data_IF_090547257895
#
_entry.id   IF_090547257895
#
_cell.length_a   1.000
_cell.length_b   1.000
_cell.length_c   1.000
_cell.angle_alpha   90.00
_cell.angle_beta   90.00
_cell.angle_gamma   90.00
#
_symmetry.space_group_name_H-M   'P 1'
#
loop_
_entity.id
_entity.type
_entity.pdbx_description
1 polymer ?
#
# COMPACT_ATOMS: atom_id res chain seq x y z
N UNK A 1 11.00 -0.25 22.69
CA UNK A 1 9.97 0.85 22.81
C UNK A 1 8.29 0.71 21.97
N UNK A 2 8.93 0.10 20.50
CA UNK A 2 7.56 -0.12 19.91
C UNK A 2 7.30 -1.44 20.18
N UNK A 3 7.27 -2.66 20.60
CA UNK A 3 6.57 -3.88 21.30
C UNK A 3 6.13 -3.71 22.05
N UNK A 4 5.94 -3.08 23.24
CA UNK A 4 4.83 -2.27 24.18
C UNK A 4 3.50 -1.30 23.75
N UNK A 5 3.57 -0.54 21.82
CA UNK A 5 2.70 -0.44 21.47
C UNK A 5 1.62 -0.87 21.06
N UNK A 6 0.19 -0.48 20.60
CA UNK A 6 -0.36 -0.79 19.53
C UNK A 6 -0.14 -1.30 18.16
N UNK A 7 1.26 -0.85 17.72
CA UNK A 7 1.65 -1.57 16.62
C UNK A 7 2.39 -2.56 16.37
N UNK A 8 2.54 -3.68 17.34
CA UNK A 8 3.09 -4.34 17.63
C UNK A 8 4.67 -4.04 17.85
N UNK A 9 5.37 -5.78 17.71
CA UNK A 9 6.89 -5.80 17.98
C UNK A 9 7.20 -5.34 16.55
N UNK A 10 7.97 -4.57 16.02
CA UNK A 10 8.35 -5.04 14.20
C UNK A 10 9.06 -5.84 14.10
N UNK A 11 10.24 -6.43 15.34
CA UNK A 11 10.96 -7.87 15.43
C UNK A 11 12.47 -7.62 14.70
N UNK A 12 12.59 -6.03 14.21
CA UNK A 12 14.07 -5.27 13.91
C UNK A 12 13.81 -4.00 14.01
N UNK A 13 15.27 -3.35 14.57
CA UNK A 13 15.53 -2.24 14.89
C UNK A 13 16.08 -1.41 13.32
N UNK A 14 15.52 -2.14 12.05
CA UNK A 14 16.18 -1.66 10.94
C UNK A 14 15.35 -0.83 10.40
N UNK A 15 15.13 0.97 10.44
CA UNK A 15 14.13 1.47 9.91
C UNK A 15 12.74 1.15 8.86
N UNK A 16 13.72 0.40 8.00
CA UNK A 16 13.09 -0.19 6.95
C UNK A 16 12.32 -0.97 7.41
N UNK A 17 12.50 -2.65 8.11
CA UNK A 17 11.61 -3.48 8.00
C UNK A 17 10.80 -3.24 9.64
N UNK A 18 11.40 -2.08 9.99
CA UNK A 18 10.28 -1.38 10.96
C UNK A 18 8.95 -0.70 10.05
N UNK A 19 9.01 0.68 9.08
CA UNK A 19 8.13 1.17 8.53
C UNK A 19 7.13 -0.10 7.70
N UNK A 20 7.80 -1.47 7.45
CA UNK A 20 7.31 -2.58 6.52
C UNK A 20 6.08 -3.41 7.45
N UNK A 21 6.96 -3.88 8.86
CA UNK A 21 6.15 -4.21 9.76
C UNK A 21 5.04 -3.27 10.42
N UNK A 22 5.31 -1.71 10.37
CA UNK A 22 4.08 -0.89 11.04
C UNK A 22 2.95 -1.15 9.58
N UNK A 23 3.31 -0.71 8.16
CA UNK A 23 2.36 -1.07 7.42
C UNK A 23 1.19 -2.47 7.25
N UNK A 24 2.14 -3.18 7.67
CA UNK A 24 1.54 -4.88 7.58
C UNK A 24 0.58 -4.67 9.01
N UNK A 25 0.95 -4.00 10.11
CA UNK A 25 0.23 -3.87 11.27
C UNK A 25 -0.74 -3.25 10.73
N UNK A 26 -0.89 -1.91 10.60
CA UNK A 26 -2.11 -1.44 10.28
C UNK A 26 -3.24 -2.20 8.94
N UNK A 27 -2.62 -2.62 8.10
CA UNK A 27 -3.51 -3.05 6.85
C UNK A 27 -4.19 -4.22 7.95
N UNK A 28 -3.28 -5.39 8.73
CA UNK A 28 -4.23 -6.07 9.72
C UNK A 28 -5.05 -5.41 11.04
N UNK A 29 -4.98 -4.74 11.19
CA UNK A 29 -5.95 -3.81 12.04
C UNK A 29 -7.13 -3.32 11.29
N UNK A 30 -7.36 -2.62 9.89
CA UNK A 30 -7.78 -2.65 9.20
C UNK A 30 -9.05 -3.10 8.62
N UNK A 31 -7.76 -4.43 8.20
CA UNK A 31 -9.14 -5.42 7.26
C UNK A 31 -10.05 -5.89 8.89
N UNK A 32 -9.57 -6.29 9.94
CA UNK A 32 -10.44 -6.74 11.22
C UNK A 32 -11.46 -5.60 11.20
N UNK A 33 -11.21 -4.23 11.52
CA UNK A 33 -11.94 -2.55 12.38
C UNK A 33 -12.84 -2.58 11.19
N UNK A 34 -12.13 -2.52 10.30
CA UNK A 34 -12.88 -1.59 9.08
C UNK A 34 -13.52 -2.32 8.04
N UNK A 35 -15.15 -2.72 7.48
CA UNK A 35 -15.33 -3.41 6.97
C UNK A 35 -14.89 -2.84 5.18
N UNK A 36 -15.27 -1.75 5.46
CA UNK A 36 -15.44 -0.65 4.30
C UNK A 36 -13.92 -0.60 3.63
N UNK A 37 -12.81 -0.82 3.96
CA UNK A 37 -11.51 -0.25 3.91
C UNK A 37 -11.05 -1.99 3.47
N UNK A 38 -11.23 -2.85 3.94
CA UNK A 38 -10.85 -4.36 4.14
C UNK A 38 -10.11 -4.19 2.47
N UNK A 39 -10.74 -4.64 1.56
CA UNK A 39 -10.10 -4.61 0.18
C UNK A 39 -9.13 -3.48 0.01
N UNK A 40 -9.10 -2.69 0.16
CA UNK A 40 -7.86 -1.93 -0.25
C UNK A 40 -6.66 -1.90 1.08
N UNK A 41 -6.83 -2.28 2.17
CA UNK A 41 -5.75 -2.70 3.26
C UNK A 41 -5.09 -4.30 2.27
N UNK A 42 -5.89 -4.93 2.29
CA UNK A 42 -5.61 -6.07 1.76
C UNK A 42 -4.56 -6.18 0.59
N UNK A 43 -4.91 -5.28 -0.42
CA UNK A 43 -4.38 -5.08 -1.34
C UNK A 43 -3.26 -3.86 -1.12
N UNK A 44 -2.80 -3.06 -0.22
CA UNK A 44 -2.00 -2.14 0.05
C UNK A 44 -0.52 -3.13 0.72
N UNK A 45 -1.13 -4.37 1.72
CA UNK A 45 -0.63 -5.38 2.12
C UNK A 45 -0.15 -6.14 0.74
N UNK A 46 -0.58 -6.60 -0.09
CA UNK A 46 0.31 -7.11 -0.67
C UNK A 46 0.93 -6.44 -1.84
N UNK A 47 0.90 -5.12 -2.03
CA UNK A 47 2.10 -4.23 -2.89
C UNK A 47 2.99 -4.27 -1.84
N UNK A 48 3.04 -4.33 -0.14
CA UNK A 48 4.00 -3.84 0.70
C UNK A 48 4.94 -4.68 0.12
N UNK A 49 4.51 -6.53 0.75
CA UNK A 49 5.41 -7.86 0.87
C UNK A 49 5.57 -7.75 -1.45
N UNK A 50 5.00 -7.57 -2.41
CA UNK A 50 5.33 -7.74 -3.12
C UNK A 50 7.22 -6.43 -3.66
N UNK A 51 6.89 -5.44 -2.99
CA UNK A 51 8.13 -4.70 -2.82
C UNK A 51 9.45 -5.12 -2.42
N UNK A 52 9.45 -5.72 -0.94
CA UNK A 52 10.20 -6.56 -0.49
C UNK A 52 10.83 -7.47 -1.34
N UNK A 53 10.02 -8.56 -1.95
CA UNK A 53 10.67 -9.25 -2.70
C UNK A 53 11.28 -9.38 -4.31
N UNK A 54 10.78 -7.60 -4.35
CA UNK A 54 11.15 -7.45 -5.69
C UNK A 54 12.50 -6.25 -5.83
N UNK A 55 12.47 -6.28 -4.48
CA UNK A 55 14.07 -4.71 -4.53
C UNK A 55 14.47 -5.11 -3.59
N UNK A 56 14.66 -5.92 -2.59
CA UNK A 56 15.35 -6.79 -1.52
C UNK A 56 16.13 -7.81 -2.18
N UNK A 57 17.39 -7.63 -1.99
CA UNK A 57 18.19 -8.84 -1.91
C UNK A 57 18.07 -10.08 -1.11
N UNK A 58 17.90 -9.88 -0.01
CA UNK A 58 17.47 -10.82 1.51
C UNK A 58 16.01 -11.01 1.19
N UNK A 59 15.41 -12.37 1.56
CA UNK A 59 13.89 -12.49 1.40
C UNK A 59 13.73 -11.29 3.08
N UNK A 60 12.31 -11.54 2.96
CA UNK A 60 11.32 -10.56 3.73
C UNK A 60 11.50 -11.73 5.27
N UNK A 61 11.98 -10.87 6.72
CA UNK A 61 11.60 -11.00 7.61
C UNK A 61 10.92 -12.24 8.39
N UNK A 62 11.23 -13.31 9.22
CA UNK A 62 10.11 -13.68 9.88
C UNK A 62 8.98 -13.27 10.45
N UNK A 63 9.41 -11.86 11.12
CA UNK A 63 8.00 -10.88 11.66
C UNK A 63 7.37 -10.10 10.55
N UNK A 64 7.76 -10.30 9.34
CA UNK A 64 7.20 -9.51 8.18
C UNK A 64 6.47 -10.55 7.53
N UNK A 65 6.91 -11.73 7.32
CA UNK A 65 6.04 -12.83 6.69
C UNK A 65 5.00 -13.42 7.79
N UNK A 66 4.94 -12.94 9.12
CA UNK A 66 4.19 -13.71 9.96
C UNK A 66 2.90 -12.35 9.88
N UNK A 67 3.03 -10.97 10.01
CA UNK A 67 2.42 -9.86 9.14
C UNK A 67 1.64 -9.93 8.28
N UNK A 68 2.29 -10.05 7.28
CA UNK A 68 1.54 -10.57 5.91
C UNK A 68 0.57 -11.71 5.99
N UNK A 69 0.97 -12.72 6.52
CA UNK A 69 0.18 -13.78 6.25
C UNK A 69 -0.87 -14.01 7.15
N UNK A 70 -1.40 -12.75 8.38
CA UNK A 70 -2.09 -12.16 9.55
C UNK A 70 -3.43 -11.77 8.38
N UNK A 71 -3.18 -11.20 7.16
CA UNK A 71 -3.94 -10.25 6.17
C UNK A 71 -4.29 -10.72 4.95
N UNK A 72 -2.68 -11.72 3.84
CA UNK A 72 -3.01 -12.29 2.97
C UNK A 72 -2.84 -13.47 2.74
N UNK A 73 -2.89 -14.32 4.22
CA UNK A 73 -3.21 -15.76 4.68
C UNK A 73 -1.49 -16.13 4.17
N UNK A 74 -1.79 -17.38 4.87
CA UNK A 74 -0.48 -17.93 5.15
C UNK A 74 0.52 -18.60 3.57
N UNK A 75 -0.16 -18.73 2.77
CA UNK A 75 0.59 -18.95 1.17
C UNK A 75 0.85 -17.69 0.64
N UNK A 76 0.23 -16.62 0.93
CA UNK A 76 0.73 -15.28 0.65
C UNK A 76 1.98 -14.63 1.17
N UNK A 77 1.74 -14.99 2.98
CA UNK A 77 2.65 -14.51 3.52
C UNK A 77 4.33 -14.99 3.17
N UNK A 78 4.82 -17.15 3.21
CA UNK A 78 5.74 -17.33 2.68
C UNK A 78 6.42 -17.36 1.57
N UNK A 79 5.16 -16.65 0.60
CA UNK A 79 5.78 -16.15 -0.68
C UNK A 79 7.48 -15.71 -0.92
N UNK A 80 8.34 -16.13 -2.17
CA UNK A 80 9.81 -15.99 -2.38
C UNK A 80 9.60 -15.49 -3.32
N UNK A 81 8.65 -15.52 -4.26
CA UNK A 81 9.31 -14.19 -5.56
C UNK A 81 7.74 -13.72 -5.62
N UNK A 82 7.92 -12.82 -6.80
CA UNK A 82 6.49 -11.84 -7.24
C UNK A 82 5.66 -12.61 -7.59
N UNK A 83 5.90 -13.63 -8.73
CA UNK A 83 4.81 -14.68 -9.20
C UNK A 83 4.39 -15.45 -8.22
N UNK A 84 5.04 -16.04 -7.47
CA UNK A 84 4.58 -17.20 -6.27
C UNK A 84 3.15 -16.13 -5.24
N UNK A 85 4.07 -14.83 -5.00
CA UNK A 85 3.04 -14.01 -4.00
C UNK A 85 1.53 -13.72 -4.92
N UNK A 86 1.66 -12.94 -6.32
CA UNK A 86 0.38 -12.87 -7.39
C UNK A 86 -0.51 -14.41 -7.23
N UNK A 87 0.13 -15.58 -7.25
CA UNK A 87 -1.00 -16.84 -7.15
C UNK A 87 -1.39 -17.20 -5.70
N UNK A 88 -0.81 -16.85 -5.13
CA UNK A 88 -0.92 -16.81 -3.79
C UNK A 88 -2.07 -15.92 -2.99
N UNK A 89 -2.57 -14.61 -4.17
CA UNK A 89 -2.93 -13.78 -3.08
C UNK A 89 -4.62 -14.07 -2.94
N UNK A 90 -5.25 -13.82 -1.92
CA UNK A 90 -6.64 -13.85 -1.46
C UNK A 90 -7.45 -13.11 -2.53
N UNK A 91 -8.55 -13.02 -3.10
CA UNK A 91 -9.54 -12.78 -4.00
C UNK A 91 -9.75 -10.94 -3.93
N UNK A 92 -10.00 -10.71 -2.58
CA UNK A 92 -9.89 -9.05 -1.96
C UNK A 92 -8.47 -8.61 -2.63
N UNK A 93 -7.78 -8.86 -2.64
CA UNK A 93 -6.19 -8.53 -3.00
C UNK A 93 -5.74 -8.74 -4.48
N UNK A 94 -5.49 -9.91 -5.39
CA UNK A 94 -5.61 -9.81 -6.18
C UNK A 94 -5.71 -8.67 -7.16
N UNK A 95 -6.54 -7.87 -7.53
CA UNK A 95 -6.27 -7.00 -8.28
C UNK A 95 -5.31 -5.98 -8.31
N UNK A 96 -4.64 -5.65 -6.66
CA UNK A 96 -3.47 -4.99 -6.63
C UNK A 96 -2.21 -5.18 -7.23
N UNK A 97 -2.08 -6.75 -8.05
CA UNK A 97 -0.65 -7.42 -8.80
C UNK A 97 -1.77 -8.02 -9.89
N UNK A 98 -2.73 -7.58 -10.51
CA UNK A 98 -3.11 -8.69 -12.05
C UNK A 98 -2.21 -8.18 -13.27
N UNK A 99 -1.69 -7.10 -12.86
CA UNK A 99 -1.19 -6.60 -14.47
C UNK A 99 0.29 -6.30 -13.97
N UNK A 100 1.12 -6.88 -12.93
CA UNK A 100 2.68 -7.18 -12.58
C UNK A 100 3.05 -8.40 -12.63
N UNK A 101 3.76 -8.19 -14.05
CA UNK A 101 4.56 -9.54 -13.96
C UNK A 101 6.26 -9.19 -13.52
N UNK A 102 6.45 -7.93 -13.35
CA UNK A 102 8.06 -7.23 -13.50
C UNK A 102 8.18 -6.12 -12.11
N UNK A 103 9.20 -6.06 -11.70
CA UNK A 103 9.42 -4.63 -10.93
C UNK A 103 9.02 -4.04 -10.93
N UNK A 104 9.21 -3.21 -12.13
CA UNK A 104 9.34 -1.96 -13.03
C UNK A 104 7.38 -1.56 -12.97
N UNK A 105 6.74 -2.49 -12.84
CA UNK A 105 5.09 -2.39 -13.06
C UNK A 105 4.99 -1.90 -11.64
N UNK A 106 5.04 -2.03 -10.38
CA UNK A 106 4.80 -1.91 -8.90
C UNK A 106 4.95 -0.50 -9.18
N UNK A 107 5.49 0.50 -9.55
CA UNK A 107 4.88 1.78 -9.34
C UNK A 107 3.51 1.91 -9.93
N UNK A 108 3.67 1.60 -11.32
CA UNK A 108 2.05 1.55 -12.07
C UNK A 108 0.70 0.94 -11.17
N UNK A 109 1.02 -0.30 -10.69
CA UNK A 109 0.07 -0.74 -9.62
C UNK A 109 0.02 -0.12 -8.08
N UNK A 110 1.03 0.66 -7.50
CA UNK A 110 0.62 1.67 -6.12
C UNK A 110 -0.19 2.46 -7.03
N UNK A 111 0.20 3.42 -8.00
CA UNK A 111 -0.70 4.25 -8.27
C UNK A 111 -2.06 4.07 -8.78
N UNK A 112 -2.21 3.03 -9.42
CA UNK A 112 -3.50 2.12 -10.01
C UNK A 112 -4.49 1.83 -8.45
N UNK A 113 -4.00 1.62 -7.02
CA UNK A 113 -4.14 1.42 -6.13
C UNK A 113 -4.91 2.32 -5.62
N UNK A 114 -3.86 3.78 -5.62
CA UNK A 114 -4.38 4.99 -4.63
C UNK A 114 -5.95 5.64 -5.98
N UNK A 115 -5.80 5.68 -7.35
CA UNK A 115 -6.76 6.20 -8.07
C UNK A 115 -7.66 5.14 -7.79
N UNK A 116 -8.22 4.26 -7.22
CA UNK A 116 -9.02 3.34 -7.15
C UNK A 116 -9.18 3.39 -5.69
N UNK A 117 -8.54 3.93 -4.63
CA UNK A 117 -9.47 4.05 -3.61
C UNK A 117 -9.91 5.61 -3.66
N UNK A 118 -9.22 6.54 -4.19
CA UNK A 118 -9.99 7.89 -4.29
C UNK A 118 -11.45 7.90 -4.89
N UNK A 119 -11.37 6.85 -5.94
CA UNK A 119 -12.83 6.35 -6.73
C UNK A 119 -13.90 6.38 -5.87
N UNK A 120 -13.46 5.12 -5.56
CA UNK A 120 -14.65 4.01 -4.06
C UNK A 120 -14.59 5.42 -3.17
N UNK A 121 -13.85 5.73 -2.79
CA UNK A 121 -13.73 6.31 -1.44
C UNK A 121 -14.85 7.86 -1.71
N UNK A 122 -14.43 8.52 -2.97
CA UNK A 122 -15.81 9.55 -3.24
C UNK A 122 -16.84 9.12 -3.34
N UNK A 123 -17.41 7.88 -3.96
CA UNK A 123 -18.10 7.52 -3.82
C UNK A 123 -18.95 6.95 -2.59
N UNK A 124 -18.52 6.83 -1.79
CA UNK A 124 -18.68 6.16 -0.50
C UNK A 124 -18.67 7.49 0.67
N UNK A 125 -18.54 8.80 0.05
CA UNK A 125 -18.87 10.19 0.59
C UNK A 125 -20.38 10.25 0.39
N UNK A 126 -20.63 9.82 -1.04
CA UNK A 126 -21.61 10.80 -1.74
C UNK A 126 -22.92 9.52 -1.28
N UNK A 127 -22.80 8.55 -1.13
CA UNK A 127 -23.88 7.50 -0.85
C UNK A 127 -24.38 7.73 0.68
N UNK A 128 -23.72 8.62 1.43
CA UNK A 128 -24.38 8.51 3.23
C UNK A 128 -23.57 9.67 3.90
N UNK A 129 -23.63 10.92 3.20
CA UNK A 129 -23.26 11.85 3.89
C UNK A 129 -22.61 11.78 5.67
N UNK A 130 -23.84 11.56 6.46
CA UNK A 130 -23.69 11.75 7.68
C UNK A 130 -23.30 9.69 8.34
N UNK A 131 -23.30 8.88 7.18
CA UNK A 131 -22.68 7.49 8.00
C UNK A 131 -21.45 7.12 8.40
N UNK A 132 -20.68 6.40 9.04
CA UNK A 132 -19.67 5.54 9.21
C UNK A 132 -18.82 5.61 7.80
N UNK A 133 -19.82 4.96 6.60
CA UNK A 133 -18.66 5.35 5.39
C UNK A 133 -18.59 7.06 5.03
N UNK A 134 -19.05 7.29 5.17
CA UNK A 134 -19.01 8.80 4.47
C UNK A 134 -17.41 9.40 5.54
N UNK A 135 -17.34 8.84 6.80
CA UNK A 135 -15.71 9.23 7.29
C UNK A 135 -14.73 8.29 7.15
N UNK A 136 -14.89 7.03 6.71
CA UNK A 136 -13.99 6.36 5.71
C UNK A 136 -13.75 6.91 4.75
N UNK A 137 -14.56 6.81 3.75
CA UNK A 137 -14.48 7.68 2.14
C UNK A 137 -13.48 9.06 2.48
N UNK A 138 -14.24 9.80 3.27
CA UNK A 138 -13.53 11.18 3.56
C UNK A 138 -11.53 10.98 4.26
N UNK A 139 -11.26 9.74 5.41
CA UNK A 139 -10.32 9.75 5.55
C UNK A 139 -9.33 9.20 4.64
N UNK A 140 -10.06 8.29 3.39
CA UNK A 140 -9.41 7.74 2.50
C UNK A 140 -8.60 8.32 1.76
N UNK A 141 -9.98 9.72 1.41
CA UNK A 141 -8.96 11.07 0.60
C UNK A 141 -7.98 11.61 1.18
N UNK A 142 -8.23 11.73 2.43
CA UNK A 142 -7.05 12.59 3.44
C UNK A 142 -5.44 11.75 2.67
N UNK A 143 -5.67 10.48 2.92
CA UNK A 143 -4.38 9.34 2.86
C UNK A 143 -4.02 9.40 1.04
N UNK A 144 -5.05 9.61 0.26
CA UNK A 144 -4.71 9.85 -1.20
C UNK A 144 -3.57 11.04 -1.23
N UNK A 145 -4.44 12.07 -0.82
CA UNK A 145 -4.08 13.40 -0.52
C UNK A 145 -2.49 13.53 -0.14
N UNK A 146 -2.05 13.38 0.88
CA UNK A 146 -0.87 12.83 1.61
C UNK A 146 -0.16 12.23 0.40
N UNK A 147 -0.45 11.06 0.14
CA UNK A 147 0.40 10.41 -0.89
C UNK A 147 0.69 11.56 -2.30
N UNK A 148 -0.11 12.03 -2.99
CA UNK A 148 -0.30 13.03 -3.51
C UNK A 148 1.00 14.01 -3.44
N UNK A 149 0.77 14.38 -2.49
CA UNK A 149 1.57 15.64 -1.44
C UNK A 149 3.07 15.11 -1.41
N UNK A 150 3.10 13.79 -1.16
CA UNK A 150 4.66 13.23 -1.31
C UNK A 150 5.08 12.78 -2.14
N UNK A 151 4.32 12.80 -3.26
CA UNK A 151 4.91 12.15 -4.87
C UNK A 151 5.58 13.86 -5.40
N UNK A 152 4.59 14.53 -4.88
CA UNK A 152 5.01 16.46 -5.47
C UNK A 152 6.22 16.54 -4.97
N UNK A 153 6.46 16.39 -3.71
CA UNK A 153 7.61 16.79 -2.92
C UNK A 153 9.50 16.03 -3.57
N UNK A 154 8.61 15.01 -3.47
CA UNK A 154 9.62 13.94 -4.10
C UNK A 154 10.38 14.09 -5.75
N UNK A 155 9.00 14.57 -6.24
CA UNK A 155 9.41 15.32 -7.88
C UNK A 155 9.92 16.47 -7.95
N UNK A 156 9.67 17.39 -7.30
CA UNK A 156 10.40 18.72 -7.25
C UNK A 156 11.71 18.51 -6.45
N UNK A 157 12.00 17.80 -5.59
CA UNK A 157 13.55 17.19 -4.43
C UNK A 157 14.27 16.83 -5.91
N UNK A 158 13.58 16.38 -6.92
CA UNK A 158 14.36 15.77 -8.11
C UNK A 158 14.57 17.09 -9.30
N UNK A 159 14.56 18.28 -9.26
CA UNK A 159 14.48 19.00 -10.35
C UNK A 159 13.54 19.74 -10.55
N UNK A 160 11.89 19.24 -10.45
CA UNK A 160 11.18 19.66 -10.77
C UNK A 160 11.12 20.06 -12.31
N UNK A 161 11.49 19.57 -13.14
CA UNK A 161 11.66 20.38 -14.59
C UNK A 161 10.25 19.40 -15.74
N UNK A 162 9.42 20.09 -15.07
CA UNK A 162 7.76 20.19 -16.18
C UNK A 162 9.10 20.81 -17.40
N UNK A 163 9.35 20.21 -18.17
CA UNK A 163 8.98 21.15 -20.15
C UNK A 163 8.31 21.89 -20.63
N UNK A 164 7.84 22.49 -19.18
CA UNK A 164 7.54 24.08 -20.01
C UNK A 164 7.74 24.59 -21.30
N UNK A 165 8.13 24.30 -22.81
CA UNK A 165 8.70 24.37 -23.71
C UNK A 165 7.26 25.66 -24.01
N UNK A 166 7.75 26.91 -23.25
CA UNK A 166 6.83 28.10 -23.50
C UNK A 166 8.51 29.35 -24.08
N UNK A 167 9.47 28.90 -24.68
CA UNK A 167 10.55 29.30 -25.00
C UNK A 167 10.44 29.41 -26.37
N UNK A 168 9.72 29.62 -27.18
CA UNK A 168 9.89 29.64 -29.21
C UNK A 168 8.58 30.37 -29.63
N UNK A 169 9.03 31.82 -29.00
CA UNK A 169 8.21 32.85 -30.11
C UNK A 169 9.57 34.47 -29.85
N UNK A 170 10.20 34.60 -30.29
CA UNK A 170 11.27 35.49 -30.58
C UNK A 170 11.62 35.92 -32.02
#
# INVERSE_FOLDING_TARGET
MLAQSSWDDPGSDDPHDVSVAIRLSAAGRIVVAVPNARAWAAAAAALVLARELAFRAAAPGARVRFLASRVLGPAAGNALSLQDLAGALPRAARWALADVSAPEQLWRAEAGWWARVDREAAAMAERDAAGAGALVGTVARLAVDAWRVRAALELAARGGHVAEDFGAVA
#
